data_IF_823593805825
#
_entry.id   IF_823593805825
#
_cell.length_a   1.000
_cell.length_b   1.000
_cell.length_c   1.000
_cell.angle_alpha   90.00
_cell.angle_beta   90.00
_cell.angle_gamma   90.00
#
_symmetry.space_group_name_H-M   'P 1'
#
loop_
_entity.id
_entity.type
_entity.pdbx_description
1 polymer ?
#
# COMPACT_ATOMS: atom_id res chain seq x y z
N UNK A 1 -4.39 -1.84 -1.64
CA UNK A 1 -4.98 -0.93 -0.30
C UNK A 1 -5.68 0.06 -0.65
N UNK A 2 -6.86 0.61 -0.37
CA UNK A 2 -7.54 1.57 -0.38
C UNK A 2 -7.37 2.63 0.24
N UNK A 3 -6.85 3.83 -0.51
CA UNK A 3 -6.67 5.32 0.35
C UNK A 3 -7.76 5.57 0.80
N UNK A 4 -7.33 5.69 2.55
CA UNK A 4 -8.42 6.60 3.26
C UNK A 4 -8.23 7.74 3.56
N UNK A 5 -9.19 8.97 3.18
CA UNK A 5 -8.62 10.35 4.07
C UNK A 5 -10.15 10.57 4.89
N UNK A 6 -9.55 11.10 5.70
CA UNK A 6 -10.99 11.54 6.52
C UNK A 6 -11.02 12.82 6.96
N UNK A 7 -12.00 13.23 6.84
CA UNK A 7 -12.30 14.76 7.06
C UNK A 7 -13.12 15.39 8.40
N UNK A 8 -12.84 16.41 9.11
CA UNK A 8 -13.71 16.73 9.93
C UNK A 8 -14.20 18.54 9.12
N UNK A 9 -15.26 18.74 10.16
CA UNK A 9 -16.39 19.83 9.12
C UNK A 9 -17.58 19.94 9.13
N UNK A 10 -18.03 20.32 8.58
CA UNK A 10 -19.49 20.45 7.91
C UNK A 10 -20.08 20.97 6.30
N UNK A 11 -20.80 21.15 5.74
CA UNK A 11 -21.28 22.05 4.84
C UNK A 11 -21.10 23.22 5.03
N UNK A 12 -21.19 23.89 6.12
CA UNK A 12 -21.24 25.42 6.71
C UNK A 12 -20.12 26.02 6.88
N UNK A 13 -19.07 24.81 7.75
CA UNK A 13 -18.13 25.53 7.85
C UNK A 13 -16.67 24.98 6.93
N UNK A 14 -17.32 24.06 5.81
CA UNK A 14 -16.41 23.70 4.74
C UNK A 14 -15.56 22.10 5.86
N UNK A 15 -14.86 21.21 4.88
CA UNK A 15 -14.35 20.43 5.33
C UNK A 15 -12.85 20.55 5.39
N UNK A 16 -11.70 20.01 6.30
CA UNK A 16 -10.40 19.75 6.54
C UNK A 16 -9.90 18.76 6.66
N UNK A 17 -9.13 18.16 5.95
CA UNK A 17 -8.71 17.07 6.06
C UNK A 17 -7.58 16.82 7.57
N UNK A 18 -7.88 15.39 8.04
CA UNK A 18 -7.04 14.96 9.15
C UNK A 18 -5.59 14.31 8.64
N UNK A 19 -4.80 14.69 9.32
CA UNK A 19 -3.75 14.44 9.45
C UNK A 19 -2.71 14.58 8.13
N UNK A 20 -2.58 15.94 7.73
CA UNK A 20 -2.15 16.79 6.94
C UNK A 20 -2.49 16.03 5.35
N UNK A 21 -3.25 15.28 5.30
CA UNK A 21 -3.78 14.81 3.43
C UNK A 21 -4.47 16.06 2.93
N UNK A 22 -3.57 16.15 1.67
CA UNK A 22 -3.36 17.05 0.96
C UNK A 22 -5.26 16.91 0.11
N UNK A 23 -5.60 16.49 0.45
CA UNK A 23 -7.51 16.09 -0.58
C UNK A 23 -7.95 17.98 0.30
N UNK A 24 -8.97 18.07 -1.09
CA UNK A 24 -9.69 19.05 -0.62
C UNK A 24 -11.24 18.58 -0.83
N UNK A 25 -12.28 18.97 0.12
CA UNK A 25 -13.58 18.10 -0.20
C UNK A 25 -14.38 19.37 0.23
N UNK A 26 -15.45 19.36 -1.00
CA UNK A 26 -16.33 20.39 -1.03
C UNK A 26 -17.25 20.10 -1.31
N UNK A 27 -18.65 20.34 -0.54
CA UNK A 27 -20.05 20.63 -1.36
C UNK A 27 -20.33 20.68 -2.73
N UNK A 28 -21.10 20.21 -3.50
CA UNK A 28 -21.77 20.30 -4.61
C UNK A 28 -23.04 20.21 -5.12
N UNK A 29 -23.74 21.06 -4.33
CA UNK A 29 -25.66 20.88 -4.55
C UNK A 29 -25.78 19.94 -3.67
N UNK A 30 -26.50 18.61 -3.98
CA UNK A 30 -26.59 17.57 -3.11
C UNK A 30 -25.83 17.02 -2.69
N UNK A 31 -24.64 16.84 -3.41
CA UNK A 31 -23.44 15.74 -3.06
C UNK A 31 -22.36 16.48 -2.77
N UNK A 32 -21.42 16.00 -3.11
CA UNK A 32 -19.64 16.45 -2.56
C UNK A 32 -18.69 16.12 -3.75
N UNK A 33 -17.80 17.07 -3.69
CA UNK A 33 -16.76 16.71 -4.90
C UNK A 33 -15.59 16.73 -3.76
N UNK A 34 -14.64 15.53 -4.43
CA UNK A 34 -13.21 15.37 -3.65
C UNK A 34 -12.08 15.74 -4.36
N UNK A 35 -11.34 16.70 -4.32
CA UNK A 35 -10.24 16.88 -4.99
C UNK A 35 -8.83 16.12 -4.67
N UNK A 36 -8.40 15.67 -5.08
CA UNK A 36 -6.84 14.76 -4.73
C UNK A 36 -5.84 15.14 -5.31
N UNK A 37 -4.64 15.12 -4.87
CA UNK A 37 -3.50 15.60 -4.85
C UNK A 37 -3.00 15.75 -6.65
N UNK A 38 -2.83 16.45 -7.24
CA UNK A 38 -2.60 16.61 -8.73
C UNK A 38 -3.74 16.45 -9.32
N UNK A 39 -4.69 16.95 -8.74
CA UNK A 39 -5.76 17.59 -9.19
C UNK A 39 -7.03 16.90 -9.85
N UNK A 40 -6.99 15.96 -9.77
CA UNK A 40 -8.20 14.73 -10.34
C UNK A 40 -9.40 15.16 -9.52
N UNK A 41 -10.66 15.53 -9.96
CA UNK A 41 -11.90 15.62 -9.24
C UNK A 41 -12.68 14.06 -9.34
N UNK A 42 -13.46 13.81 -8.14
CA UNK A 42 -14.19 13.14 -8.21
C UNK A 42 -15.23 13.61 -7.42
N UNK A 43 -16.60 13.41 -8.34
CA UNK A 43 -18.11 13.94 -7.95
C UNK A 43 -18.54 12.76 -7.53
N UNK A 44 -19.88 13.07 -6.73
CA UNK A 44 -20.18 12.08 -5.42
C UNK A 44 -21.93 12.80 -5.37
N UNK A 45 -22.77 11.69 -5.57
CA UNK A 45 -24.22 11.96 -4.99
C UNK A 45 -24.41 12.42 -3.60
N UNK A 46 -25.44 12.22 -3.45
CA UNK A 46 -26.02 12.41 -1.75
C UNK A 46 -26.05 11.43 -1.29
N UNK A 47 -25.49 10.08 -1.64
CA UNK A 47 -25.27 8.90 -1.19
C UNK A 47 -24.07 8.27 -1.37
N UNK A 48 -23.22 9.46 -1.70
CA UNK A 48 -21.88 9.12 -1.68
C UNK A 48 -20.97 8.66 -2.61
N UNK A 49 -21.78 8.02 -4.05
CA UNK A 49 -21.76 7.53 -5.11
C UNK A 49 -21.10 7.98 -6.04
N UNK A 50 -19.81 7.64 -6.69
CA UNK A 50 -19.55 8.25 -7.92
C UNK A 50 -19.93 8.35 -8.45
N UNK A 51 -20.21 9.73 -9.42
CA UNK A 51 -21.10 9.92 -10.40
C UNK A 51 -19.61 10.43 -11.72
N UNK A 52 -18.73 11.12 -11.51
CA UNK A 52 -17.55 11.41 -12.45
C UNK A 52 -16.44 11.81 -11.25
N UNK A 53 -15.44 11.23 -12.52
CA UNK A 53 -13.86 11.23 -12.32
C UNK A 53 -13.51 11.75 -12.97
N UNK A 54 -12.86 13.30 -12.84
CA UNK A 54 -12.34 13.80 -14.04
C UNK A 54 -10.84 14.36 -13.71
N UNK A 55 -9.82 13.78 -14.43
CA UNK A 55 -8.43 14.07 -14.75
C UNK A 55 -8.26 15.73 -15.32
N UNK A 56 -7.06 15.79 -14.98
CA UNK A 56 -6.47 17.54 -15.01
C UNK A 56 -6.41 17.90 -17.00
N UNK A 57 -6.28 16.76 -17.50
CA UNK A 57 -5.97 16.30 -18.45
C UNK A 57 -7.30 16.46 -19.52
N UNK A 58 -8.81 16.89 -18.94
CA UNK A 58 -9.87 16.41 -19.37
C UNK A 58 -10.25 15.35 -19.40
N UNK A 59 -9.71 13.90 -19.31
CA UNK A 59 -10.45 12.57 -19.18
C UNK A 59 -11.16 12.85 -18.19
N UNK A 60 -12.21 12.41 -18.67
CA UNK A 60 -13.45 11.82 -17.53
C UNK A 60 -13.70 10.27 -17.56
N UNK A 61 -14.47 9.49 -16.48
CA UNK A 61 -15.33 8.27 -16.36
C UNK A 61 -16.38 8.98 -15.34
N UNK A 62 -17.87 8.77 -16.27
CA UNK A 62 -18.60 8.68 -15.72
C UNK A 62 -19.59 7.06 -15.03
N UNK A 63 -20.25 7.44 -14.32
CA UNK A 63 -20.43 5.89 -13.25
C UNK A 63 -22.29 6.03 -13.40
N UNK A 64 -22.69 4.66 -13.83
CA UNK A 64 -23.92 5.03 -13.69
C UNK A 64 -24.59 3.70 -12.77
N UNK A 65 -25.81 4.05 -12.02
CA UNK A 65 -26.10 3.08 -10.96
C UNK A 65 -27.69 2.66 -11.68
N UNK A 66 -27.78 1.68 -11.35
CA UNK A 66 -29.08 0.85 -11.83
C UNK A 66 -29.76 -0.34 -10.15
N UNK A 67 -30.48 0.02 -9.53
CA UNK A 67 -30.87 -0.52 -8.56
C UNK A 67 -30.07 -0.06 -7.51
N UNK A 68 -28.89 0.71 -7.10
CA UNK A 68 -28.07 1.16 -6.45
C UNK A 68 -26.67 0.32 -6.79
N UNK A 69 -26.99 -0.36 -7.88
CA UNK A 69 -25.37 -1.45 -7.77
C UNK A 69 -24.97 0.14 -8.98
N UNK A 70 -23.47 -0.14 -9.49
CA UNK A 70 -22.70 -0.21 -10.23
C UNK A 70 -23.29 -0.71 -11.21
N UNK A 71 -23.92 0.11 -12.63
CA UNK A 71 -24.07 -1.25 -14.24
C UNK A 71 -23.30 -0.07 -15.32
N UNK A 72 -22.69 0.98 -14.96
CA UNK A 72 -21.60 1.24 -16.15
C UNK A 72 -20.79 1.87 -15.36
N UNK A 73 -19.28 2.27 -16.48
CA UNK A 73 -18.19 2.98 -16.66
C UNK A 73 -18.10 3.58 -17.83
N UNK A 74 -18.19 4.73 -18.08
CA UNK A 74 -18.13 5.32 -19.13
C UNK A 74 -16.81 6.39 -19.47
N UNK A 75 -16.18 6.60 -20.79
CA UNK A 75 -15.48 7.42 -20.69
C UNK A 75 -15.79 7.70 -22.56
N UNK A 76 -14.86 8.49 -22.88
CA UNK A 76 -14.74 8.60 -24.70
C UNK A 76 -13.89 7.36 -25.26
N UNK A 77 -13.03 6.85 -24.39
CA UNK A 77 -12.52 6.08 -25.07
C UNK A 77 -13.70 4.12 -25.24
N UNK A 78 -15.08 4.25 -24.32
CA UNK A 78 -15.97 3.62 -24.38
C UNK A 78 -16.52 3.53 -23.00
N UNK A 79 -17.13 2.36 -22.89
CA UNK A 79 -17.73 1.52 -21.96
C UNK A 79 -17.68 0.72 -21.53
N UNK A 80 -17.76 0.07 -20.16
CA UNK A 80 -17.60 -1.15 -19.54
C UNK A 80 -19.30 -0.83 -18.76
N UNK A 81 -19.79 -2.81 -18.85
CA UNK A 81 -21.18 -2.71 -17.97
C UNK A 81 -20.95 -3.77 -17.69
N UNK A 82 -21.63 -3.69 -16.25
CA UNK A 82 -21.77 -4.74 -15.05
C UNK A 82 -23.01 -5.46 -15.09
N UNK A 83 -23.24 -6.58 -15.09
CA UNK A 83 -24.67 -7.31 -15.20
C UNK A 83 -24.01 -7.92 -13.50
N UNK A 84 -25.66 -8.19 -12.88
CA UNK A 84 -25.36 -8.95 -11.45
C UNK A 84 -27.20 -10.19 -11.72
N UNK A 85 -26.23 -11.29 -10.89
CA UNK A 85 -27.07 -12.65 -10.78
C UNK A 85 -28.15 -12.40 -9.47
N UNK A 86 -28.93 -13.52 -9.67
CA UNK A 86 -29.26 -13.52 -8.43
C UNK A 86 -28.82 -13.49 -7.10
N UNK A 87 -29.35 -12.79 -5.72
CA UNK A 87 -28.38 -12.28 -4.55
C UNK A 87 -27.90 -11.11 -4.85
N UNK A 88 -28.17 -10.40 -6.14
CA UNK A 88 -26.87 -8.86 -6.50
C UNK A 88 -25.54 -9.29 -6.55
N UNK A 89 -24.96 -10.42 -6.96
CA UNK A 89 -24.01 -10.77 -7.10
C UNK A 89 -23.50 -10.44 -8.85
N UNK A 90 -22.48 -9.80 -8.66
CA UNK A 90 -21.83 -9.75 -10.06
C UNK A 90 -21.30 -11.38 -11.05
N UNK A 91 -22.52 -11.24 -12.03
CA UNK A 91 -22.90 -12.25 -13.26
C UNK A 91 -21.86 -11.99 -14.36
N UNK A 92 -21.58 -10.60 -14.27
CA UNK A 92 -20.50 -10.49 -15.77
C UNK A 92 -20.40 -8.88 -16.22
N UNK A 93 -19.41 -8.64 -16.50
CA UNK A 93 -19.02 -7.06 -17.26
C UNK A 93 -18.10 -7.48 -18.64
N UNK A 94 -18.96 -6.28 -19.30
CA UNK A 94 -18.79 -6.41 -20.61
C UNK A 94 -18.18 -4.99 -20.76
N UNK A 95 -17.26 -5.14 -21.85
CA UNK A 95 -17.02 -3.65 -22.91
C UNK A 95 -17.63 -3.10 -23.87
N UNK A 96 -17.54 -1.87 -24.85
CA UNK A 96 -17.84 -1.91 -25.60
C UNK A 96 -17.40 -2.48 -27.00
N UNK A 97 -16.27 -3.29 -26.81
CA UNK A 97 -15.91 -3.87 -28.09
C UNK A 97 -16.72 -5.10 -28.05
N UNK A 98 -17.65 -5.48 -27.22
CA UNK A 98 -18.14 -6.41 -27.01
C UNK A 98 -16.90 -8.33 -26.63
N UNK A 99 -16.35 -7.57 -25.95
CA UNK A 99 -15.53 -8.62 -24.85
C UNK A 99 -16.30 -8.75 -23.97
N UNK A 100 -16.60 -9.79 -22.97
CA UNK A 100 -16.98 -10.37 -21.68
C UNK A 100 -16.13 -11.22 -20.73
N UNK A 101 -16.41 -10.83 -19.76
CA UNK A 101 -15.90 -11.78 -18.76
C UNK A 101 -17.04 -12.33 -18.01
N UNK A 102 -17.22 -13.39 -17.04
CA UNK A 102 -18.66 -13.86 -16.75
C UNK A 102 -18.01 -14.72 -15.43
N UNK A 103 -18.86 -14.24 -14.39
CA UNK A 103 -18.65 -14.70 -13.06
C UNK A 103 -19.41 -15.65 -12.61
N UNK A 104 -19.79 -16.85 -12.16
CA UNK A 104 -20.33 -18.20 -11.74
C UNK A 104 -20.15 -18.35 -10.64
N UNK A 105 -21.73 -18.61 -9.83
CA UNK A 105 -21.26 -18.45 -7.78
C UNK A 105 -22.30 -19.99 -7.66
N UNK A 106 -21.92 -20.19 -6.63
CA UNK A 106 -22.55 -21.53 -5.74
C UNK A 106 -22.04 -21.51 -4.36
N UNK A 107 -23.52 -21.61 -4.06
CA UNK A 107 -23.57 -21.76 -2.35
C UNK A 107 -23.16 -20.24 -1.95
N UNK A 108 -23.66 -19.39 -2.88
CA UNK A 108 -22.92 -17.84 -2.30
C UNK A 108 -21.65 -17.74 -2.52
N UNK A 109 -20.26 -18.66 -3.02
CA UNK A 109 -19.30 -18.55 -3.44
C UNK A 109 -18.87 -17.94 -4.96
N UNK A 110 -17.84 -17.70 -5.54
CA UNK A 110 -17.73 -17.65 -6.46
C UNK A 110 -16.52 -18.81 -6.94
N UNK A 111 -17.22 -19.67 -8.19
CA UNK A 111 -17.50 -21.02 -8.34
C UNK A 111 -16.26 -20.96 -9.59
N UNK A 112 -16.46 -20.33 -10.96
CA UNK A 112 -16.24 -19.82 -12.03
C UNK A 112 -15.67 -18.29 -12.55
N UNK A 113 -14.98 -18.45 -13.16
CA UNK A 113 -14.77 -16.91 -14.08
C UNK A 113 -14.60 -17.68 -15.83
N UNK A 114 -15.29 -17.03 -16.13
CA UNK A 114 -15.07 -17.21 -17.96
C UNK A 114 -14.38 -15.85 -18.56
N UNK A 115 -13.23 -16.05 -18.93
CA UNK A 115 -12.93 -14.97 -19.66
C UNK A 115 -13.13 -14.44 -20.91
N UNK A 116 -12.84 -13.17 -22.11
CA UNK A 116 -13.93 -12.37 -23.06
C UNK A 116 -13.12 -13.63 -24.48
N UNK A 117 -12.46 -15.14 -23.92
CA UNK A 117 -12.05 -16.12 -25.29
C UNK A 117 -12.55 -17.29 -25.39
N UNK A 118 -13.45 -17.22 -24.05
CA UNK A 118 -14.46 -18.31 -23.81
C UNK A 118 -13.56 -19.29 -22.71
N UNK A 119 -12.79 -19.22 -22.07
CA UNK A 119 -11.78 -20.07 -21.50
C UNK A 119 -12.31 -19.36 -19.95
N UNK A 120 -12.56 -20.97 -19.01
CA UNK A 120 -13.25 -20.88 -17.68
C UNK A 120 -11.90 -21.63 -16.81
N UNK A 121 -11.96 -20.23 -15.57
CA UNK A 121 -10.89 -21.24 -14.04
C UNK A 121 -11.85 -21.55 -13.26
N UNK A 122 -12.16 -22.53 -12.35
CA UNK A 122 -12.52 -23.12 -11.38
C UNK A 122 -12.09 -22.32 -10.65
N UNK A 123 -12.75 -22.23 -8.67
CA UNK A 123 -12.41 -22.40 -7.89
C UNK A 123 -13.58 -23.36 -7.22
N UNK A 124 -13.03 -23.64 -6.13
CA UNK A 124 -13.32 -25.35 -5.28
C UNK A 124 -13.08 -25.15 -3.89
N UNK A 125 -14.26 -25.33 -2.89
CA UNK A 125 -14.06 -24.13 -1.43
C UNK A 125 -14.25 -25.97 -0.52
N UNK A 126 -13.85 -26.04 0.53
CA UNK A 126 -14.00 -26.88 1.27
C UNK A 126 -15.62 -26.83 2.14
N UNK A 127 -15.51 -27.78 2.60
CA UNK A 127 -16.80 -28.47 3.68
C UNK A 127 -16.91 -26.67 4.91
N UNK A 128 -15.75 -26.14 5.05
CA UNK A 128 -15.82 -25.16 6.04
C UNK A 128 -15.78 -23.71 5.11
N UNK A 129 -15.93 -23.91 3.87
CA UNK A 129 -15.96 -22.55 2.78
C UNK A 129 -14.66 -22.02 3.06
N UNK A 130 -13.32 -22.53 2.94
CA UNK A 130 -12.23 -21.87 2.44
C UNK A 130 -11.56 -22.59 1.03
N UNK A 131 -11.06 -21.61 0.59
CA UNK A 131 -10.31 -21.73 -0.97
C UNK A 131 -9.33 -23.17 -1.30
N UNK A 132 -10.08 -24.65 -1.11
CA UNK A 132 -9.28 -25.63 -1.52
C UNK A 132 -8.59 -25.80 -2.85
N UNK A 133 -9.00 -25.05 -3.96
CA UNK A 133 -8.53 -25.30 -5.11
C UNK A 133 -8.83 -24.36 -5.85
N UNK A 134 -7.70 -23.98 -6.85
CA UNK A 134 -8.21 -22.82 -8.53
C UNK A 134 -7.48 -23.58 -8.99
N UNK A 135 -8.54 -23.77 -10.66
CA UNK A 135 -7.61 -24.38 -11.72
C UNK A 135 -7.05 -23.38 -13.05
N UNK A 136 -6.77 -23.54 -13.58
CA UNK A 136 -6.10 -23.16 -14.92
C UNK A 136 -7.93 -23.48 -16.08
N UNK A 137 -7.22 -22.86 -17.17
CA UNK A 137 -8.61 -22.89 -17.97
C UNK A 137 -8.55 -24.29 -19.04
N UNK A 138 -7.05 -25.09 -18.59
CA UNK A 138 -7.28 -26.33 -18.93
C UNK A 138 -7.71 -27.31 -18.08
N UNK A 139 -8.17 -26.87 -16.72
CA UNK A 139 -8.65 -27.45 -15.56
C UNK A 139 -7.41 -28.30 -14.70
N UNK A 140 -6.31 -27.63 -15.19
CA UNK A 140 -4.92 -27.85 -14.57
C UNK A 140 -5.35 -27.15 -13.17
N UNK A 141 -4.63 -27.72 -11.89
CA UNK A 141 -4.25 -26.94 -10.93
C UNK A 141 -3.09 -25.67 -10.90
N UNK A 142 -3.89 -24.64 -10.40
CA UNK A 142 -3.07 -23.56 -10.10
C UNK A 142 -2.36 -23.66 -8.65
N UNK A 143 -3.22 -23.81 -7.74
CA UNK A 143 -3.27 -23.95 -6.48
C UNK A 143 -4.27 -24.78 -6.26
N UNK A 144 -3.68 -25.64 -4.89
CA UNK A 144 -4.35 -26.32 -3.71
C UNK A 144 -4.01 -26.36 -2.77
N UNK A 145 -5.01 -25.78 -1.59
CA UNK A 145 -4.19 -25.58 -0.23
C UNK A 145 -5.13 -26.96 0.50
N UNK A 146 -4.72 -26.95 2.04
CA UNK A 146 -4.91 -27.27 3.13
C UNK A 146 -4.85 -26.94 3.87
N UNK A 147 -5.79 -27.11 5.20
CA UNK A 147 -6.51 -26.19 5.98
C UNK A 147 -6.19 -26.92 7.83
N UNK A 148 -5.54 -26.02 8.85
CA UNK A 148 -5.72 -26.93 9.98
C UNK A 148 -7.29 -26.42 10.37
N UNK A 149 -7.82 -26.98 11.65
CA UNK A 149 -9.06 -26.88 12.43
C UNK A 149 -9.08 -24.81 12.54
N UNK A 150 -8.48 -24.42 12.47
CA UNK A 150 -8.41 -23.00 12.74
C UNK A 150 -8.40 -22.27 11.23
N UNK A 151 -8.52 -22.79 10.49
CA UNK A 151 -9.18 -22.21 8.96
C UNK A 151 -6.84 -21.48 8.39
N UNK A 152 -6.04 -21.93 8.40
CA UNK A 152 -5.14 -21.87 8.70
C UNK A 152 -4.43 -22.82 7.67
N UNK A 153 -3.73 -21.94 6.63
CA UNK A 153 -3.10 -23.20 5.80
C UNK A 153 -1.95 -23.82 6.36
N UNK A 154 -1.91 -24.96 6.21
CA UNK A 154 -0.86 -25.90 6.49
C UNK A 154 -0.09 -26.26 5.52
N UNK A 155 -0.53 -26.36 4.41
CA UNK A 155 -0.32 -26.55 2.81
C UNK A 155 -0.82 -25.92 1.50
N UNK A 156 0.25 -25.49 0.83
CA UNK A 156 0.20 -24.91 -0.32
C UNK A 156 0.86 -25.32 -1.28
N UNK A 157 0.02 -25.87 -2.59
CA UNK A 157 0.69 -26.88 -3.63
C UNK A 157 0.43 -25.40 -4.65
N UNK A 158 1.60 -25.06 -5.52
CA UNK A 158 1.03 -24.30 -7.08
C UNK A 158 2.24 -24.90 -7.96
N UNK A 159 1.32 -24.40 -9.11
CA UNK A 159 1.99 -24.95 -10.22
C UNK A 159 3.12 -24.85 -10.98
N UNK A 160 3.12 -23.15 -10.34
CA UNK A 160 5.20 -22.92 -10.28
C UNK A 160 6.25 -22.95 -9.14
N UNK A 161 5.79 -23.01 -7.71
CA UNK A 161 6.57 -23.21 -7.20
C UNK A 161 6.49 -24.84 -6.36
N UNK A 162 5.71 -25.91 -6.79
CA UNK A 162 5.68 -26.67 -6.10
C UNK A 162 4.87 -26.66 -5.01
N UNK A 163 5.22 -27.40 -3.87
CA UNK A 163 4.39 -27.52 -2.45
C UNK A 163 4.71 -26.97 -1.60
N UNK A 164 4.47 -25.88 -0.25
CA UNK A 164 4.67 -25.31 0.29
C UNK A 164 4.01 -26.21 1.74
N UNK A 165 4.68 -26.65 2.67
CA UNK A 165 3.99 -26.58 4.21
C UNK A 165 4.27 -25.68 4.93
N UNK A 166 3.55 -25.27 5.55
CA UNK A 166 3.67 -24.43 6.74
C UNK A 166 3.21 -25.01 7.90
N UNK A 167 3.60 -24.43 9.11
CA UNK A 167 3.50 -24.74 10.51
C UNK A 167 3.07 -23.47 11.59
N UNK A 168 2.40 -23.83 12.05
CA UNK A 168 2.16 -22.70 13.81
C UNK A 168 2.50 -23.22 14.84
N UNK A 169 3.47 -22.75 15.45
CA UNK A 169 3.83 -22.92 17.03
C UNK A 169 3.39 -21.58 17.69
N UNK A 170 2.25 -21.58 18.57
CA UNK A 170 1.52 -21.03 19.36
C UNK A 170 1.98 -20.41 20.61
N UNK A 171 2.87 -22.00 21.09
CA UNK A 171 3.55 -21.77 22.41
C UNK A 171 4.86 -20.70 21.93
N UNK A 172 5.35 -21.16 21.39
CA UNK A 172 6.78 -20.57 20.64
C UNK A 172 6.52 -19.29 19.71
N UNK A 173 5.36 -18.90 19.05
CA UNK A 173 4.78 -17.79 18.87
C UNK A 173 5.81 -17.65 17.49
N UNK A 174 5.96 -19.01 16.67
CA UNK A 174 6.94 -19.23 15.26
C UNK A 174 5.94 -19.94 14.29
N UNK A 175 6.15 -19.31 13.71
CA UNK A 175 5.22 -19.28 11.85
C UNK A 175 6.24 -20.25 10.86
N UNK A 176 6.85 -21.12 10.00
CA UNK A 176 7.62 -21.93 9.74
C UNK A 176 6.68 -22.31 8.49
N UNK A 177 7.93 -22.29 7.40
CA UNK A 177 7.67 -22.83 5.88
C UNK A 177 8.20 -23.76 5.54
N UNK A 178 8.45 -24.39 4.77
CA UNK A 178 9.40 -25.60 3.74
C UNK A 178 9.22 -25.74 2.37
N UNK A 179 9.89 -25.09 1.43
CA UNK A 179 8.98 -24.91 0.54
C UNK A 179 9.09 -26.54 -0.25
N UNK A 180 9.22 -26.67 -1.54
CA UNK A 180 9.57 -28.07 -2.40
C UNK A 180 10.69 -28.53 -2.66
N UNK A 181 11.94 -27.49 -2.44
CA UNK A 181 13.23 -28.06 -2.65
C UNK A 181 13.60 -28.13 -0.85
N UNK A 182 13.27 -28.07 -0.04
CA UNK A 182 13.40 -28.23 0.92
C UNK A 182 13.94 -27.29 1.98
N UNK A 183 14.11 -25.65 1.48
CA UNK A 183 14.25 -24.53 2.30
C UNK A 183 13.49 -24.50 2.80
N UNK A 184 13.94 -23.87 4.44
CA UNK A 184 13.45 -23.82 5.44
C UNK A 184 13.51 -22.42 6.25
N UNK A 185 11.94 -21.82 6.13
CA UNK A 185 11.99 -20.20 6.36
C UNK A 185 11.14 -20.42 7.92
N UNK A 186 11.68 -19.49 8.87
CA UNK A 186 10.96 -19.03 10.30
C UNK A 186 10.55 -17.52 10.38
N UNK A 187 9.50 -17.30 10.90
CA UNK A 187 9.15 -15.86 11.42
C UNK A 187 8.80 -16.17 13.25
N UNK A 188 9.51 -15.44 14.28
CA UNK A 188 9.33 -15.63 15.41
C UNK A 188 8.82 -14.12 15.77
N UNK A 189 7.52 -14.25 16.61
CA UNK A 189 7.28 -12.89 17.32
C UNK A 189 7.19 -12.45 18.89
N UNK A 190 7.23 -11.52 19.11
CA UNK A 190 7.39 -10.98 20.56
C UNK A 190 6.37 -11.38 21.29
N UNK A 191 6.15 -11.34 22.86
CA UNK A 191 4.34 -11.36 23.36
C UNK A 191 3.54 -9.80 22.85
N UNK A 192 4.07 -9.28 21.95
CA UNK A 192 3.28 -8.00 21.38
C UNK A 192 2.84 -7.73 19.72
N UNK A 193 3.36 -9.32 19.44
CA UNK A 193 3.16 -9.86 17.97
C UNK A 193 3.97 -9.24 16.67
N UNK A 194 5.18 -8.68 17.76
CA UNK A 194 6.13 -7.63 16.20
C UNK A 194 7.20 -9.48 16.06
N UNK A 195 7.77 -9.22 14.71
CA UNK A 195 8.72 -9.95 14.04
C UNK A 195 10.23 -10.18 15.39
N UNK A 196 10.52 -10.56 16.17
CA UNK A 196 11.34 -10.99 16.98
C UNK A 196 12.87 -11.44 16.27
N UNK A 197 12.19 -12.66 15.13
CA UNK A 197 13.32 -13.56 15.13
C UNK A 197 12.93 -14.04 13.16
N UNK A 198 13.61 -14.05 12.28
CA UNK A 198 13.50 -14.35 11.10
C UNK A 198 14.95 -15.68 11.05
N UNK A 199 14.04 -16.52 10.51
CA UNK A 199 15.18 -17.74 9.66
C UNK A 199 14.84 -17.98 8.55
N UNK A 200 16.08 -17.77 7.71
CA UNK A 200 15.79 -18.69 6.20
C UNK A 200 17.44 -19.18 6.19
N UNK A 201 16.90 -20.42 5.19
CA UNK A 201 18.11 -21.62 5.79
C UNK A 201 19.49 -21.95 6.20
N UNK A 202 19.10 -21.74 7.17
CA UNK A 202 20.19 -21.64 8.35
C UNK A 202 20.74 -19.82 8.68
N UNK A 203 20.51 -19.07 8.30
CA UNK A 203 20.81 -17.63 8.43
C UNK A 203 19.40 -17.22 9.22
N UNK A 204 20.11 -16.08 10.23
CA UNK A 204 19.16 -15.94 11.25
C UNK A 204 19.36 -13.86 11.08
N UNK A 205 18.56 -13.40 11.30
CA UNK A 205 18.11 -12.01 11.97
C UNK A 205 17.02 -11.63 12.68
N UNK A 206 17.59 -11.07 13.64
CA UNK A 206 16.99 -10.58 14.90
C UNK A 206 16.99 -9.66 14.82
N UNK A 207 15.66 -8.92 15.52
CA UNK A 207 14.89 -7.28 15.74
C UNK A 207 14.52 -7.45 17.50
N UNK A 208 15.34 -6.36 17.91
CA UNK A 208 14.70 -5.84 19.50
C UNK A 208 14.07 -4.92 19.11
N UNK A 209 13.12 -4.45 20.34
CA UNK A 209 12.55 -3.17 20.66
C UNK A 209 12.50 -2.75 21.85
N UNK A 210 12.53 -1.17 22.46
CA UNK A 210 12.54 -1.06 23.32
C UNK A 210 11.09 -0.88 24.18
N UNK A 211 10.89 -0.40 25.92
CA UNK A 211 9.73 -0.58 26.51
C UNK A 211 8.91 0.19 25.96
N UNK A 212 8.85 1.35 24.82
CA UNK A 212 8.04 1.93 23.95
C UNK A 212 7.73 1.23 22.69
N UNK A 213 8.36 -0.03 22.22
CA UNK A 213 7.88 -0.68 21.27
C UNK A 213 8.91 -0.30 20.11
N UNK A 214 9.51 0.81 20.23
CA UNK A 214 10.75 1.10 19.18
C UNK A 214 12.14 0.23 19.29
N UNK A 215 12.68 -0.03 17.13
CA UNK A 215 13.21 -0.58 17.25
C UNK A 215 14.68 -0.08 18.45
N UNK A 216 15.43 -1.07 18.54
CA UNK A 216 16.67 -1.02 19.67
C UNK A 216 17.67 -1.67 18.94
N UNK A 217 17.50 -2.84 18.34
CA UNK A 217 18.54 -3.39 17.95
C UNK A 217 18.20 -4.48 16.69
N UNK A 218 19.01 -4.97 15.97
CA UNK A 218 18.51 -5.12 14.35
C UNK A 218 20.41 -6.34 14.43
N UNK A 219 20.09 -7.48 14.36
CA UNK A 219 21.15 -8.02 13.76
C UNK A 219 20.97 -8.89 12.21
N UNK A 220 21.87 -8.42 11.55
CA UNK A 220 21.49 -8.92 9.41
C UNK A 220 22.22 -10.20 9.50
N UNK A 221 21.39 -11.11 8.55
CA UNK A 221 22.21 -12.56 7.92
C UNK A 221 23.55 -12.39 8.35
N UNK A 222 24.39 -11.68 8.54
CA UNK A 222 25.98 -12.10 8.63
C UNK A 222 26.48 -11.97 10.04
N UNK A 223 25.77 -11.46 11.32
CA UNK A 223 25.48 -11.22 12.32
C UNK A 223 25.88 -9.91 12.87
N UNK A 224 26.37 -9.11 12.00
CA UNK A 224 26.37 -7.61 12.32
C UNK A 224 25.11 -6.94 13.16
N UNK A 225 25.31 -6.33 14.15
CA UNK A 225 24.44 -5.72 15.03
C UNK A 225 24.79 -4.70 14.97
N UNK A 226 23.29 -3.84 14.54
CA UNK A 226 22.98 -2.46 14.71
C UNK A 226 22.05 -2.23 15.66
N UNK A 227 22.44 -1.15 16.66
CA UNK A 227 21.82 -0.39 17.25
C UNK A 227 20.94 1.03 17.19
N UNK A 228 19.74 1.18 17.62
CA UNK A 228 19.37 2.61 17.50
C UNK A 228 18.97 3.17 18.30
N UNK A 229 19.26 4.36 19.05
CA UNK A 229 18.61 5.52 19.68
C UNK A 229 17.46 5.98 19.03
N UNK A 230 16.25 6.66 19.74
CA UNK A 230 15.18 6.68 19.31
C UNK A 230 14.08 7.63 19.94
N UNK A 231 13.79 8.87 19.56
CA UNK A 231 13.46 10.18 20.46
C UNK A 231 11.90 9.69 21.10
N UNK A 232 11.16 10.53 21.94
CA UNK A 232 9.65 10.27 22.41
C UNK A 232 8.83 10.04 21.46
N UNK A 233 8.72 10.07 20.14
CA UNK A 233 7.96 9.83 19.24
C UNK A 233 8.39 8.83 18.13
N UNK A 234 9.46 8.20 18.47
CA UNK A 234 10.06 6.95 17.76
C UNK A 234 10.46 7.45 16.71
N UNK A 235 11.00 8.51 16.20
CA UNK A 235 11.89 8.89 15.23
C UNK A 235 13.60 8.31 15.60
N UNK A 236 13.87 7.56 14.72
CA UNK A 236 15.30 7.04 15.16
C UNK A 236 16.50 9.17 15.03
N UNK A 237 17.04 8.77 16.01
CA UNK A 237 18.01 9.38 16.38
C UNK A 237 19.56 9.08 16.58
N UNK A 238 19.92 8.19 16.50
CA UNK A 238 21.25 7.62 16.28
C UNK A 238 21.40 5.86 15.97
N UNK A 239 22.12 5.73 14.95
CA UNK A 239 22.10 4.13 14.66
C UNK A 239 23.88 4.25 15.07
N UNK A 240 24.41 3.25 15.65
CA UNK A 240 25.09 2.98 16.45
C UNK A 240 25.31 1.20 15.07
N UNK A 241 26.49 1.70 13.96
CA UNK A 241 26.87 0.45 13.05
C UNK A 241 27.92 -0.66 13.88
N UNK A 242 27.55 -1.62 13.18
CA UNK A 242 28.71 -3.07 13.31
C UNK A 242 30.12 -2.32 13.72
N UNK A 243 30.88 -1.44 12.53
CA UNK A 243 32.27 -1.08 12.61
C UNK A 243 32.30 -0.20 13.80
N UNK A 244 31.68 0.29 15.09
CA UNK A 244 31.51 1.17 16.17
C UNK A 244 31.14 2.58 15.61
N UNK A 245 31.00 2.96 13.92
CA UNK A 245 30.78 4.43 14.10
C UNK A 245 28.90 4.45 14.40
N UNK A 246 29.05 5.60 14.44
CA UNK A 246 27.57 6.26 14.58
C UNK A 246 27.03 7.33 13.78
N UNK A 247 25.94 7.06 13.21
CA UNK A 247 25.34 8.10 12.39
C UNK A 247 23.99 8.61 13.37
N UNK A 248 23.60 9.82 12.82
CA UNK A 248 23.02 10.95 13.59
C UNK A 248 21.93 11.33 12.75
N UNK A 249 20.82 11.42 13.27
CA UNK A 249 19.44 11.97 12.80
C UNK A 249 18.64 13.33 13.50
N UNK A 250 18.45 14.11 13.00
CA UNK A 250 17.70 15.44 13.60
C UNK A 250 16.65 15.53 13.12
N UNK A 251 15.36 15.86 13.65
CA UNK A 251 14.13 15.67 13.86
C UNK A 251 13.31 17.34 14.36
N UNK A 252 12.21 17.92 13.56
CA UNK A 252 11.62 18.74 14.03
C UNK A 252 10.25 18.53 14.72
N UNK A 253 9.44 19.60 15.15
CA UNK A 253 8.28 18.38 15.95
C UNK A 253 7.53 18.11 15.21
N UNK A 254 7.11 18.69 13.71
CA UNK A 254 6.16 17.87 12.99
C UNK A 254 6.75 16.11 12.29
N UNK A 255 7.94 15.49 12.67
CA UNK A 255 8.43 14.58 12.47
C UNK A 255 9.55 14.86 11.12
N UNK A 256 9.69 15.92 10.75
CA UNK A 256 10.28 15.65 9.20
C UNK A 256 12.10 15.79 9.98
N UNK A 257 12.46 15.21 8.87
CA UNK A 257 14.35 14.81 9.14
C UNK A 257 14.77 16.57 8.90
N UNK A 258 15.47 17.39 9.80
CA UNK A 258 16.20 18.13 9.87
C UNK A 258 17.78 18.62 9.35
N UNK A 259 18.59 16.83 10.02
CA UNK A 259 19.92 16.76 9.73
C UNK A 259 20.28 15.29 10.04
N UNK A 260 21.12 15.14 8.78
CA UNK A 260 21.56 13.73 8.70
C UNK A 260 23.12 13.93 8.90
N UNK A 261 23.82 13.11 9.84
CA UNK A 261 25.15 12.81 10.02
C UNK A 261 25.85 11.75 9.76
N UNK A 262 26.33 11.20 8.78
CA UNK A 262 27.22 10.02 8.19
C UNK A 262 28.05 9.65 9.65
N UNK A 263 28.15 8.43 9.07
CA UNK A 263 29.40 7.58 10.29
C UNK A 263 30.73 8.35 10.02
N UNK A 264 31.16 8.92 9.42
CA UNK A 264 32.08 9.79 9.01
C UNK A 264 32.33 11.53 9.19
N UNK A 265 31.32 11.67 10.03
CA UNK A 265 30.85 12.97 10.60
C UNK A 265 30.80 14.18 9.64
N UNK A 266 30.63 13.65 8.22
CA UNK A 266 29.76 14.62 7.22
C UNK A 266 28.03 14.93 7.52
N UNK A 267 28.00 16.22 7.67
CA UNK A 267 26.45 16.55 8.01
C UNK A 267 25.84 16.94 6.47
N UNK A 268 24.32 16.46 5.93
CA UNK A 268 23.29 16.95 5.34
C UNK A 268 22.39 17.81 6.48
N UNK A 269 21.33 18.98 6.16
CA UNK A 269 20.97 19.60 6.37
C UNK A 269 19.39 19.81 5.89
N UNK A 270 18.60 19.66 6.40
CA UNK A 270 16.82 20.07 5.28
C UNK A 270 16.45 20.90 5.71
N UNK A 271 15.85 21.86 5.54
CA UNK A 271 15.17 23.14 5.67
C UNK A 271 14.00 23.05 5.10
N UNK A 272 12.49 23.45 5.95
CA UNK A 272 10.93 22.92 5.75
C UNK A 272 10.27 24.30 5.54
N UNK A 273 9.54 24.33 4.19
CA UNK A 273 8.54 25.63 4.67
C UNK A 273 7.43 25.19 5.52
N UNK A 274 7.05 26.56 5.70
CA UNK A 274 5.48 26.67 6.16
C UNK A 274 4.57 25.62 5.77
N UNK A 275 4.45 25.67 4.52
CA UNK A 275 3.56 24.48 4.07
C UNK A 275 3.69 23.08 4.18
N UNK A 276 4.69 22.77 4.91
CA UNK A 276 5.69 21.42 5.00
C UNK A 276 6.34 21.22 3.34
N UNK A 277 6.76 21.43 2.84
CA UNK A 277 7.67 21.40 1.77
C UNK A 277 8.84 21.11 1.90
N UNK A 278 9.75 20.32 1.27
CA UNK A 278 11.62 20.72 1.73
C UNK A 278 11.81 21.77 0.76
N UNK A 279 12.27 23.01 1.42
CA UNK A 279 12.85 24.19 0.92
C UNK A 279 14.24 24.10 0.87
N UNK A 280 15.00 23.51 1.14
CA UNK A 280 16.74 23.61 0.78
C UNK A 280 17.01 22.42 1.81
N UNK A 281 18.03 22.15 0.84
CA UNK A 281 18.96 20.97 1.40
C UNK A 281 20.27 21.60 1.47
N UNK A 282 21.42 21.25 2.81
CA UNK A 282 22.29 21.95 2.47
C UNK A 282 23.55 20.86 2.72
N UNK A 283 24.17 20.49 1.77
CA UNK A 283 25.28 19.41 1.98
C UNK A 283 26.61 19.60 2.52
N UNK A 284 26.94 18.27 3.34
CA UNK A 284 28.43 18.82 4.24
C UNK A 284 29.38 19.92 3.87
N UNK A 285 29.51 20.56 2.65
CA UNK A 285 30.65 21.65 2.15
C UNK A 285 30.26 22.78 2.72
N UNK A 286 28.45 22.77 2.48
CA UNK A 286 27.86 24.37 2.88
C UNK A 286 27.69 24.76 1.55
N UNK A 287 26.76 23.43 0.43
CA UNK A 287 26.51 24.17 -0.92
C UNK A 287 24.94 23.88 -0.51
N UNK A 288 24.30 25.10 -0.67
CA UNK A 288 22.85 24.78 -1.02
C UNK A 288 22.14 24.57 -1.94
N UNK A 289 20.94 23.60 -2.07
CA UNK A 289 20.15 23.26 -3.28
C UNK A 289 18.60 23.84 -2.89
N UNK A 290 18.35 24.58 -3.48
CA UNK A 290 16.81 25.10 -3.16
C UNK A 290 15.63 24.72 -4.10
N UNK A 291 14.14 24.60 -3.31
CA UNK A 291 12.99 24.36 -4.01
C UNK A 291 11.94 24.97 -3.77
N UNK A 292 11.49 25.14 -5.18
CA UNK A 292 10.24 26.28 -5.45
C UNK A 292 9.63 25.01 -5.74
N UNK A 293 7.75 25.83 -5.37
CA UNK A 293 7.06 24.82 -5.21
C UNK A 293 5.41 25.49 -5.94
N UNK A 294 4.41 25.07 -6.28
CA UNK A 294 3.22 26.11 -6.82
C UNK A 294 1.89 25.52 -5.54
N UNK A 295 1.09 26.59 -5.37
CA UNK A 295 -0.11 26.19 -4.72
C UNK A 295 -0.67 25.05 -4.03
N UNK A 296 -0.15 23.81 -5.45
CA UNK A 296 -0.19 22.54 -5.59
C UNK A 296 0.71 21.61 -4.81
N UNK A 297 1.64 22.33 -4.51
CA UNK A 297 2.84 21.43 -3.88
C UNK A 297 3.81 20.79 -4.81
N UNK A 298 3.30 21.47 -5.92
CA UNK A 298 4.09 20.53 -7.14
C UNK A 298 5.57 21.33 -7.30
N UNK A 299 6.18 20.25 -7.18
CA UNK A 299 8.10 21.47 -7.66
C UNK A 299 8.34 21.82 -8.35
N UNK A 300 7.79 23.42 -9.00
CA UNK A 300 8.48 23.92 -9.81
C UNK A 300 9.79 24.71 -10.03
N UNK A 301 10.75 24.76 -9.28
CA UNK A 301 11.65 24.95 -9.06
C UNK A 301 12.81 24.22 -8.32
N UNK A 302 14.10 23.99 -9.08
CA UNK A 302 15.17 24.00 -7.99
C UNK A 302 16.45 24.72 -8.75
N UNK A 303 16.95 25.26 -7.80
CA UNK A 303 18.09 26.56 -7.59
C UNK A 303 19.36 25.57 -6.92
N UNK A 304 20.40 24.79 -8.21
CA UNK A 304 21.90 24.46 -7.10
C UNK A 304 22.33 25.89 -6.55
N UNK A 305 23.48 25.56 -6.07
CA UNK A 305 24.57 25.88 -5.30
C UNK A 305 25.37 26.86 -5.62
N UNK A 306 25.42 26.78 -7.32
CA UNK A 306 26.15 28.14 -8.12
C UNK A 306 24.77 29.03 -8.58
N UNK A 307 23.49 28.98 -8.24
CA UNK A 307 22.45 29.69 -8.30
C UNK A 307 21.58 29.52 -9.99
N UNK A 308 21.98 27.84 -10.51
CA UNK A 308 21.36 27.50 -11.54
C UNK A 308 20.19 26.98 -11.12
N UNK A 309 19.17 27.58 -12.20
CA UNK A 309 17.77 27.78 -11.80
C UNK A 309 16.83 26.37 -12.77
N UNK A 310 16.80 25.39 -12.73
CA UNK A 310 15.70 24.60 -13.10
C UNK A 310 14.57 24.80 -13.32
N UNK A 311 13.71 24.73 -14.15
CA UNK A 311 12.20 25.08 -13.99
C UNK A 311 11.51 23.98 -14.42
N UNK A 312 10.57 23.16 -13.70
CA UNK A 312 9.82 22.20 -13.98
C UNK A 312 8.36 22.82 -14.22
N UNK A 313 7.88 22.02 -15.08
CA UNK A 313 6.18 22.30 -15.39
C UNK A 313 5.15 20.62 -15.02
N UNK A 314 4.01 21.18 -15.26
CA UNK A 314 3.00 20.18 -14.51
C UNK A 314 1.68 20.38 -15.18
N UNK A 315 1.43 19.24 -16.13
CA UNK A 315 0.10 19.34 -17.21
C UNK A 315 -0.81 18.78 -16.20
#
# INVERSE_FOLDING_TARGET
GGMHACFTGDDEAGYTPLFGARYRLRREGEGHVLTLPGGTELSFDARGRALVARGKNGLSLSFAYEEGRLSSVTSSAGSVSLSYGEGGRLSGVSDSAGRSVSYGWEGGRLSSVTNADGNTMTLSWDGSGLLSRMSDYDASALIENRYDDRGRVTSQWSKSTGTTGISYDAEGRTNSATDALGHKSSVTYDAEGRIARSVSDGHERTVSYDERGFRSSETDWLGNVTRYECDARGNVTARHLPDGTVERLGWDKENRLTSSTSAGGATTTYAWGEAGDLASVTDPLGNVTSYGYDGDHNRISVTDALGNVTRLSWD
#
